data_IF_712933693481
#
_entry.id   IF_712933693481
#
_cell.length_a   1.000
_cell.length_b   1.000
_cell.length_c   1.000
_cell.angle_alpha   90.00
_cell.angle_beta   90.00
_cell.angle_gamma   90.00
#
_symmetry.space_group_name_H-M   'P 1'
#
loop_
_entity.id
_entity.type
_entity.pdbx_description
1 polymer ?
#
# COMPACT_ATOMS: atom_id res chain seq x y z
N UNK A 1 -7.05 -12.13 -12.97
CA UNK A 1 -6.45 -13.40 -12.48
C UNK A 1 -6.05 -14.22 -13.45
N UNK A 2 -6.31 -14.15 -15.09
CA UNK A 2 -5.84 -15.09 -16.61
C UNK A 2 -3.88 -14.25 -16.45
N UNK A 3 -3.75 -12.91 -15.81
CA UNK A 3 -2.63 -12.53 -15.79
C UNK A 3 -1.98 -13.21 -15.07
N UNK A 4 -2.16 -13.31 -13.70
CA UNK A 4 -1.56 -14.20 -12.87
C UNK A 4 -1.03 -15.20 -12.79
N UNK A 5 -1.75 -16.10 -13.71
CA UNK A 5 -1.51 -17.65 -14.21
C UNK A 5 -0.29 -17.43 -15.40
N UNK A 6 -0.24 -16.46 -16.16
CA UNK A 6 0.57 -16.50 -17.59
C UNK A 6 2.25 -16.02 -16.89
N UNK A 7 2.15 -15.04 -16.48
CA UNK A 7 3.48 -14.56 -15.59
C UNK A 7 4.46 -15.92 -15.10
N UNK A 8 4.18 -16.97 -14.52
CA UNK A 8 4.37 -17.87 -13.83
C UNK A 8 5.32 -17.96 -12.70
N UNK A 9 5.46 -16.67 -12.14
CA UNK A 9 6.22 -16.33 -10.94
C UNK A 9 5.30 -16.87 -9.62
N UNK A 10 6.09 -17.94 -8.65
CA UNK A 10 5.37 -18.05 -7.62
C UNK A 10 5.52 -16.80 -6.73
N UNK A 11 4.57 -16.35 -6.41
CA UNK A 11 4.43 -15.58 -5.75
C UNK A 11 4.03 -15.14 -3.90
N UNK A 12 4.48 -14.79 -3.10
CA UNK A 12 4.07 -15.65 -1.60
C UNK A 12 3.11 -14.31 -1.19
N UNK A 13 2.72 -13.46 -1.46
CA UNK A 13 1.73 -13.03 -0.98
C UNK A 13 0.72 -11.49 -1.94
N UNK A 14 -0.59 -11.52 -1.70
CA UNK A 14 -1.13 -10.51 -2.49
C UNK A 14 -2.13 -9.73 -1.76
N UNK A 15 -2.27 -8.31 -1.18
CA UNK A 15 -3.27 -7.85 -1.25
C UNK A 15 -4.15 -7.10 -1.81
N UNK A 16 -5.74 -7.72 -1.25
CA UNK A 16 -6.93 -7.08 -2.05
C UNK A 16 -7.05 -6.19 -1.43
N UNK A 17 -7.72 -5.06 -2.12
CA UNK A 17 -7.99 -3.74 -1.03
C UNK A 17 -9.16 -3.11 -1.59
N UNK A 18 -10.50 -2.88 -1.05
CA UNK A 18 -11.38 -2.18 -1.46
C UNK A 18 -11.43 -0.97 -1.24
N UNK A 19 -11.81 -0.15 -2.56
CA UNK A 19 -11.87 1.09 -2.73
C UNK A 19 -12.79 1.81 -1.59
N UNK A 20 -12.65 3.13 -1.54
CA UNK A 20 -13.42 3.48 0.13
C UNK A 20 -12.98 3.29 1.44
N UNK A 21 -12.03 2.48 1.40
CA UNK A 21 -11.60 2.45 2.72
C UNK A 21 -10.17 2.80 3.24
N UNK A 22 -10.00 3.15 4.14
CA UNK A 22 -8.71 3.98 4.51
C UNK A 22 -8.14 3.05 6.22
N UNK A 23 -7.05 3.45 6.63
CA UNK A 23 -6.04 3.28 7.26
C UNK A 23 -5.92 1.23 7.12
N UNK A 24 -5.83 0.59 6.17
CA UNK A 24 -5.94 -1.18 6.37
C UNK A 24 -6.84 -1.30 7.20
N UNK A 25 -8.13 -0.94 6.60
CA UNK A 25 -9.42 -1.87 6.91
C UNK A 25 -9.62 -2.19 5.59
N UNK A 26 -10.34 -3.46 5.38
CA UNK A 26 -10.86 -4.13 4.68
C UNK A 26 -9.47 -4.95 4.00
N UNK A 27 -8.42 -5.08 3.77
CA UNK A 27 -7.29 -5.17 3.22
C UNK A 27 -7.25 -7.18 3.81
N UNK A 28 -7.29 -7.50 2.51
CA UNK A 28 -6.96 -8.41 2.83
C UNK A 28 -5.67 -9.27 2.17
N UNK A 29 -5.10 -10.33 3.11
CA UNK A 29 -3.87 -11.06 2.47
C UNK A 29 -4.15 -12.30 2.09
N UNK A 30 -3.55 -12.28 0.90
CA UNK A 30 -3.37 -14.21 0.26
C UNK A 30 -2.04 -14.62 -0.32
N UNK A 31 -2.09 -15.57 0.16
CA UNK A 31 -0.84 -16.47 -0.27
C UNK A 31 -0.66 -17.65 -1.08
N UNK A 32 -2.08 -17.90 -1.56
CA UNK A 32 -2.35 -18.60 -2.94
C UNK A 32 -3.25 -18.09 -3.95
N UNK A 33 -3.05 -18.52 -5.20
CA UNK A 33 -3.68 -17.92 -6.29
C UNK A 33 -5.82 -18.31 -5.75
N UNK A 34 -5.88 -19.44 -5.29
CA UNK A 34 -7.04 -19.76 -4.98
C UNK A 34 -7.70 -19.15 -3.44
N UNK A 35 -6.83 -18.38 -2.52
CA UNK A 35 -7.14 -17.42 -1.42
C UNK A 35 -7.36 -16.31 -2.43
N UNK A 36 -6.75 -15.70 -3.26
CA UNK A 36 -7.10 -14.50 -4.43
C UNK A 36 -8.28 -14.43 -5.06
N UNK A 37 -8.42 -15.79 -5.22
CA UNK A 37 -9.52 -15.66 -6.09
C UNK A 37 -10.87 -15.92 -5.08
N UNK A 38 -11.14 -16.38 -4.35
CA UNK A 38 -11.88 -16.20 -3.13
C UNK A 38 -12.10 -15.41 -2.15
N UNK A 39 -10.92 -14.05 -2.29
CA UNK A 39 -10.93 -12.64 -1.90
C UNK A 39 -11.48 -12.01 -2.22
N UNK A 40 -11.61 -12.28 -3.59
CA UNK A 40 -12.29 -11.20 -4.78
C UNK A 40 -13.49 -11.33 -5.45
N UNK A 41 -14.09 -12.77 -5.05
CA UNK A 41 -15.38 -13.29 -5.35
C UNK A 41 -15.93 -13.10 -4.02
N UNK A 42 -15.66 -13.23 -2.87
CA UNK A 42 -16.56 -13.23 -1.71
C UNK A 42 -16.91 -11.18 -1.33
N UNK A 43 -15.42 -10.76 -1.93
CA UNK A 43 -15.61 -9.24 -2.28
C UNK A 43 -16.78 -8.48 -3.18
N UNK A 44 -16.88 -8.95 -4.44
CA UNK A 44 -18.16 -8.72 -5.11
C UNK A 44 -19.18 -9.30 -4.76
N UNK A 45 -19.43 -10.19 -4.59
CA UNK A 45 -20.85 -10.96 -3.71
C UNK A 45 -21.62 -10.18 -2.74
N UNK A 46 -20.80 -9.45 -1.96
CA UNK A 46 -21.17 -8.64 -0.91
C UNK A 46 -21.21 -7.12 -1.63
N UNK A 47 -21.09 -6.86 -2.85
CA UNK A 47 -21.14 -5.37 -4.11
C UNK A 47 -22.51 -6.12 -4.77
N UNK A 48 -22.94 -7.11 -4.88
CA UNK A 48 -24.56 -6.88 -5.60
C UNK A 48 -25.35 -7.42 -4.65
N UNK A 49 -25.22 -7.62 -3.61
CA UNK A 49 -26.38 -7.34 -2.50
C UNK A 49 -26.55 -5.15 -2.07
N UNK A 50 -26.15 -4.76 -2.34
CA UNK A 50 -26.04 -3.45 -1.33
C UNK A 50 -26.70 -2.89 -3.13
N UNK A 51 -28.01 -2.84 -3.04
CA UNK A 51 -29.06 -1.93 -3.52
C UNK A 51 -28.82 -0.51 -2.95
N UNK A 52 -29.43 0.44 -3.40
CA UNK A 52 -29.27 2.00 -3.42
C UNK A 52 -27.99 2.65 -2.77
N UNK A 53 -27.77 3.80 -3.48
CA UNK A 53 -27.06 4.83 -3.10
C UNK A 53 -26.10 5.10 -4.28
N UNK A 54 -26.55 6.56 -4.79
CA UNK A 54 -25.11 6.84 -6.30
C UNK A 54 -24.02 7.28 -5.24
N UNK A 55 -23.48 7.35 -4.55
CA UNK A 55 -22.46 7.37 -3.34
C UNK A 55 -21.56 6.17 -3.35
N UNK A 56 -22.23 4.49 -3.35
CA UNK A 56 -21.31 3.78 -3.54
C UNK A 56 -20.38 3.00 -4.78
N UNK A 57 -20.27 4.05 -6.04
CA UNK A 57 -19.11 3.84 -7.02
C UNK A 57 -17.97 3.89 -6.79
N UNK A 58 -17.82 4.46 -5.47
CA UNK A 58 -15.94 4.18 -5.20
C UNK A 58 -15.67 2.87 -4.45
N UNK A 59 -16.79 2.35 -3.51
CA UNK A 59 -16.70 1.21 -2.99
C UNK A 59 -16.47 0.05 -3.92
N UNK A 60 -16.83 0.00 -4.74
CA UNK A 60 -17.23 -0.94 -6.02
C UNK A 60 -15.63 -1.49 -6.88
N UNK A 61 -14.45 -0.17 -6.56
CA UNK A 61 -13.35 -0.77 -6.72
C UNK A 61 -12.57 -1.86 -5.81
N UNK A 62 -11.73 -2.67 -7.18
CA UNK A 62 -11.00 -3.61 -5.76
C UNK A 62 -10.03 -3.96 -6.84
N UNK A 63 -9.07 -3.20 -5.72
CA UNK A 63 -6.90 -2.90 -6.49
C UNK A 63 -6.51 -4.30 -5.75
N UNK A 64 -5.83 -5.32 -6.68
CA UNK A 64 -4.91 -6.95 -6.27
C UNK A 64 -3.92 -6.27 -6.35
N UNK A 65 -3.06 -5.62 -5.44
CA UNK A 65 -1.95 -5.61 -5.11
C UNK A 65 -1.07 -6.66 -4.75
N UNK A 66 0.30 -6.67 -5.61
CA UNK A 66 1.28 -7.99 -5.38
C UNK A 66 2.28 -7.20 -4.01
N UNK A 67 2.36 -8.48 -3.29
CA UNK A 67 3.75 -7.74 -2.53
C UNK A 67 4.73 -7.65 -2.94
N UNK A 68 5.99 -6.78 -2.87
CA UNK A 68 6.82 -6.95 -3.21
C UNK A 68 7.97 -7.83 -3.01
N UNK A 69 9.06 -8.24 -3.97
CA UNK A 69 9.42 -9.73 -3.44
C UNK A 69 10.81 -9.07 -2.52
N UNK A 70 11.67 -7.97 -2.54
CA UNK A 70 12.44 -7.17 -1.99
C UNK A 70 12.46 -6.19 -1.03
N UNK A 71 12.16 -6.61 0.10
CA UNK A 71 11.59 -5.51 0.99
C UNK A 71 12.97 -4.88 1.75
N UNK A 72 12.82 -3.31 1.82
CA UNK A 72 14.09 -2.82 2.58
C UNK A 72 13.12 -3.30 3.70
N UNK A 73 13.87 -3.73 5.24
CA UNK A 73 13.59 -3.86 6.26
C UNK A 73 14.23 -2.92 7.48
N UNK A 74 13.34 -2.61 8.14
CA UNK A 74 13.87 -1.37 9.78
C UNK A 74 14.16 -2.08 10.95
N UNK A 75 14.91 -2.79 11.32
CA UNK A 75 15.58 -3.55 12.49
C UNK A 75 14.59 -4.68 12.47
N UNK A 76 14.88 -5.94 10.36
CA UNK A 76 13.82 -6.79 10.66
C UNK A 76 12.59 -6.93 10.62
N UNK A 77 12.07 -5.74 10.81
CA UNK A 77 10.64 -5.41 10.82
C UNK A 77 10.02 -4.63 9.28
N UNK A 78 8.75 -5.30 8.91
CA UNK A 78 8.47 -4.25 7.64
C UNK A 78 7.67 -2.65 8.13
N UNK A 79 8.36 -1.94 7.38
CA UNK A 79 7.73 -0.71 6.96
C UNK A 79 7.35 0.25 6.17
N UNK A 80 6.56 1.76 6.07
CA UNK A 80 6.29 2.45 5.20
C UNK A 80 6.74 3.41 5.35
N UNK A 81 6.94 5.22 4.25
CA UNK A 81 7.00 6.08 4.96
C UNK A 81 6.17 6.92 4.43
N UNK A 82 5.39 7.61 5.11
CA UNK A 82 4.45 8.97 4.59
C UNK A 82 5.21 10.07 4.96
N UNK A 83 5.34 9.76 2.93
CA UNK A 83 5.81 11.11 2.76
C UNK A 83 4.95 12.54 2.62
N UNK A 84 5.25 13.57 2.52
CA UNK A 84 4.30 15.06 2.42
C UNK A 84 4.79 15.96 1.10
N UNK A 85 3.92 15.62 0.41
CA UNK A 85 4.04 16.41 -1.00
C UNK A 85 3.35 17.66 -1.26
N UNK A 86 4.00 18.82 -1.39
CA UNK A 86 3.00 19.88 -2.01
C UNK A 86 3.18 20.06 -3.52
N UNK A 87 1.48 20.38 -3.87
CA UNK A 87 1.64 20.46 -5.39
C UNK A 87 0.63 21.80 -5.82
N UNK A 88 0.67 22.34 -6.57
CA UNK A 88 -0.35 23.45 -6.59
C UNK A 88 -1.11 23.15 -7.72
N UNK A 89 -2.20 23.48 -7.89
CA UNK A 89 -3.68 22.92 -9.17
C UNK A 89 -3.34 23.03 -9.86
N UNK A 90 -2.22 22.97 -10.58
CA UNK A 90 -1.79 22.41 -12.12
C UNK A 90 -0.62 21.79 -12.42
N UNK A 91 -0.04 21.20 -10.97
CA UNK A 91 0.92 20.51 -11.21
C UNK A 91 2.55 20.46 -12.07
N UNK A 92 2.59 21.71 -11.78
CA UNK A 92 3.64 22.62 -12.41
C UNK A 92 4.74 22.59 -11.93
N UNK A 93 4.54 22.81 -10.47
CA UNK A 93 5.89 22.66 -9.36
C UNK A 93 5.01 21.21 -8.04
N UNK A 94 6.15 20.73 -7.77
CA UNK A 94 5.49 19.93 -6.72
C UNK A 94 7.13 19.85 -5.47
N UNK A 95 6.77 19.99 -4.82
CA UNK A 95 7.81 20.28 -3.42
C UNK A 95 7.25 18.74 -2.41
N UNK A 96 8.33 18.12 -2.38
CA UNK A 96 8.75 17.38 -1.55
C UNK A 96 9.61 17.68 0.12
N UNK A 97 8.52 17.32 0.95
CA UNK A 97 9.11 17.66 2.38
C UNK A 97 10.07 16.92 2.52
N UNK A 98 11.51 17.63 3.25
CA UNK A 98 12.76 16.58 3.21
C UNK A 98 12.92 15.70 4.27
N UNK A 99 11.99 15.24 4.91
CA UNK A 99 11.67 14.16 5.79
C UNK A 99 10.56 13.24 5.41
N UNK A 100 9.96 12.17 6.23
CA UNK A 100 8.92 11.27 6.27
C UNK A 100 9.03 10.63 7.57
N UNK A 101 7.55 10.37 7.55
CA UNK A 101 7.49 9.31 8.97
C UNK A 101 7.46 7.92 8.50
N UNK A 102 8.32 7.51 9.19
CA UNK A 102 8.50 6.06 9.28
C UNK A 102 7.00 5.16 10.64
N UNK A 103 6.76 4.47 9.88
CA UNK A 103 6.07 3.44 10.56
C UNK A 103 6.02 2.08 10.53
N UNK A 104 7.16 1.00 11.64
CA UNK A 104 6.81 0.26 11.55
C UNK A 104 6.14 -1.24 11.72
N UNK A 105 6.00 -2.50 11.77
CA UNK A 105 5.55 -3.48 12.44
C UNK A 105 5.62 -3.73 13.94
N UNK A 106 5.01 -3.88 14.50
CA UNK A 106 5.43 -4.32 15.64
C UNK A 106 6.08 -5.79 15.75
N UNK A 107 5.71 -6.61 14.71
CA UNK A 107 6.29 -7.75 14.57
C UNK A 107 7.84 -8.53 13.60
N UNK A 108 8.68 -9.09 14.17
CA UNK A 108 9.44 -9.02 12.92
C UNK A 108 9.21 -9.67 11.69
N UNK A 109 9.58 -9.29 10.32
CA UNK A 109 9.01 -9.95 9.06
C UNK A 109 9.15 -11.38 8.80
N UNK A 110 8.79 -11.97 8.37
CA UNK A 110 8.70 -13.34 8.11
C UNK A 110 7.80 -13.46 6.73
N UNK A 111 8.07 -13.74 6.04
CA UNK A 111 8.01 -13.67 4.12
C UNK A 111 6.57 -14.66 4.53
N UNK A 112 6.73 -15.39 5.06
CA UNK A 112 5.54 -17.00 4.98
C UNK A 112 4.48 -16.90 6.30
N UNK A 113 4.66 -15.82 7.17
CA UNK A 113 3.95 -15.85 7.92
C UNK A 113 2.63 -15.33 7.59
N UNK A 114 1.66 -15.50 8.28
CA UNK A 114 0.09 -15.86 7.92
C UNK A 114 -0.47 -14.22 8.88
N UNK A 115 0.18 -13.97 9.78
CA UNK A 115 0.02 -12.70 11.14
C UNK A 115 -0.25 -11.63 9.70
N UNK A 116 -1.19 -10.76 10.03
CA UNK A 116 -1.48 -9.78 9.29
C UNK A 116 -0.75 -8.21 9.77
N UNK A 117 -0.24 -8.45 11.29
CA UNK A 117 -0.06 -7.10 11.36
C UNK A 117 1.77 -7.41 10.95
N UNK A 118 2.32 -8.50 10.62
CA UNK A 118 3.63 -8.59 10.02
C UNK A 118 3.87 -7.92 8.66
N UNK A 119 2.35 -7.67 8.00
CA UNK A 119 2.27 -7.19 6.29
C UNK A 119 1.91 -6.15 6.37
N UNK A 120 0.49 -5.80 6.97
CA UNK A 120 -0.13 -4.47 7.14
C UNK A 120 0.80 -3.56 8.04
N UNK A 121 1.18 -2.41 7.82
CA UNK A 121 2.14 -1.74 9.04
C UNK A 121 1.37 -0.73 8.99
N UNK A 122 -0.20 0.36 8.77
CA UNK A 122 -0.99 0.44 9.05
C UNK A 122 -0.86 0.85 10.79
N UNK A 123 -0.81 2.32 11.07
CA UNK A 123 -0.89 2.11 13.05
C UNK A 123 -2.30 1.68 13.55
N UNK A 124 -3.25 1.80 12.68
CA UNK A 124 -4.52 0.89 13.21
C UNK A 124 -4.69 -0.70 13.37
N UNK A 125 -4.28 -1.20 12.19
CA UNK A 125 -4.05 -2.77 12.79
C UNK A 125 -3.05 -3.27 13.13
N UNK A 126 -2.22 -2.48 13.82
CA UNK A 126 -1.04 -2.76 14.61
C UNK A 126 -1.96 -3.48 16.42
N UNK A 127 -1.32 -4.52 16.71
CA UNK A 127 -1.71 -4.71 18.23
C UNK A 127 -1.77 -3.92 19.31
N UNK A 128 -2.85 -2.79 19.87
CA UNK A 128 -2.82 -1.98 20.10
C UNK A 128 -1.61 -1.97 22.12
N UNK A 129 -1.56 -3.76 22.27
CA UNK A 129 -1.04 -4.47 23.26
C UNK A 129 0.64 -4.09 23.41
N UNK A 130 1.34 -4.04 22.32
CA UNK A 130 2.49 -4.26 22.16
C UNK A 130 2.96 -2.81 22.05
N UNK A 131 3.68 -1.99 23.73
CA UNK A 131 4.39 -0.52 23.41
C UNK A 131 5.21 -0.72 22.07
N UNK A 132 5.46 -1.43 21.27
CA UNK A 132 6.65 -1.31 20.30
C UNK A 132 6.10 -0.61 18.82
N UNK A 133 4.98 -0.26 18.70
CA UNK A 133 4.60 0.39 17.65
C UNK A 133 5.48 1.38 17.71
N UNK A 134 6.55 1.22 16.43
CA UNK A 134 7.10 2.48 15.87
C UNK A 134 6.94 3.19 15.19
N UNK A 135 6.87 4.80 15.67
CA UNK A 135 6.84 5.65 14.69
C UNK A 135 7.48 6.69 15.02
N UNK A 136 8.55 7.19 13.79
CA UNK A 136 9.77 8.16 13.69
C UNK A 136 10.06 8.91 12.93
N UNK A 137 10.67 9.55 12.12
CA UNK A 137 11.27 10.39 11.57
C UNK A 137 12.22 9.17 10.71
N UNK A 138 11.92 9.32 9.26
CA UNK A 138 12.76 8.65 8.58
C UNK A 138 14.55 9.14 8.57
N UNK A 139 14.67 10.30 8.61
CA UNK A 139 16.35 10.57 9.13
C UNK A 139 16.70 9.97 9.88
N UNK A 140 16.20 9.64 11.10
CA UNK A 140 16.58 9.18 12.54
C UNK A 140 16.63 7.11 12.16
N UNK A 141 15.66 6.94 11.40
CA UNK A 141 15.57 5.78 11.51
C UNK A 141 16.08 4.98 10.19
N UNK A 142 16.60 5.68 9.40
CA UNK A 142 17.23 4.82 8.05
C UNK A 142 18.38 5.51 7.68
N UNK A 143 19.51 4.91 8.38
CA UNK A 143 20.89 5.25 8.53
C UNK A 143 21.18 5.68 6.61
N UNK A 144 20.87 4.83 5.70
CA UNK A 144 21.34 5.47 4.22
C UNK A 144 20.28 6.59 4.15
N UNK A 145 21.39 7.85 3.24
CA UNK A 145 20.52 9.29 2.85
C UNK A 145 20.01 8.01 1.84
N UNK A 146 19.87 7.31 0.79
CA UNK A 146 19.97 6.99 -0.48
C UNK A 146 17.88 6.84 -0.37
N UNK A 147 17.74 6.54 0.82
CA UNK A 147 15.79 6.53 1.06
C UNK A 147 15.50 7.61 0.25
N UNK A 148 15.79 8.86 0.72
CA UNK A 148 15.09 10.12 -0.10
C UNK A 148 15.47 10.46 -1.37
N UNK A 149 16.45 10.09 -1.75
CA UNK A 149 16.68 9.86 -3.71
C UNK A 149 15.39 8.98 -4.54
N UNK A 150 15.31 7.71 -3.44
CA UNK A 150 14.51 7.07 -4.01
C UNK A 150 12.84 7.28 -4.02
N UNK A 151 12.56 7.98 -3.15
CA UNK A 151 11.26 8.50 -2.85
C UNK A 151 11.25 9.72 -3.55
N UNK A 152 12.41 10.73 -3.86
CA UNK A 152 12.47 11.69 -4.30
C UNK A 152 11.91 11.32 -6.15
N UNK A 153 12.44 10.82 -6.85
CA UNK A 153 11.89 9.34 -7.51
C UNK A 153 10.90 9.01 -8.27
N UNK A 154 10.63 8.21 -7.13
CA UNK A 154 9.43 7.79 -6.59
C UNK A 154 7.97 9.17 -7.10
N UNK A 155 8.51 9.63 -6.17
CA UNK A 155 7.02 11.46 -6.19
C UNK A 155 7.41 12.21 -7.82
N UNK A 156 8.51 12.17 -8.22
CA UNK A 156 8.72 12.43 -9.34
C UNK A 156 7.94 12.00 -10.97
N UNK A 157 8.52 10.49 -10.92
CA UNK A 157 7.60 9.30 -12.00
C UNK A 157 6.03 9.71 -11.30
N UNK A 158 5.36 9.42 -10.34
CA UNK A 158 3.86 9.57 -10.47
C UNK A 158 3.32 10.71 -10.86
N UNK A 159 3.84 12.26 -10.32
CA UNK A 159 3.65 13.61 -10.82
C UNK A 159 3.58 13.69 -12.38
N UNK A 160 5.06 13.14 -12.94
CA UNK A 160 4.88 13.41 -14.40
C UNK A 160 3.88 12.38 -14.93
N UNK A 161 3.76 11.49 -14.67
CA UNK A 161 2.11 10.83 -15.52
C UNK A 161 0.95 11.36 -15.15
N UNK A 162 0.78 11.52 -13.84
CA UNK A 162 -0.61 12.57 -13.74
C UNK A 162 -0.71 14.00 -14.69
N UNK A 163 0.62 14.48 -14.89
CA UNK A 163 1.07 15.51 -15.63
C UNK A 163 0.31 15.44 -17.02
N UNK A 164 0.88 14.42 -17.55
CA UNK A 164 0.65 14.03 -19.03
C UNK A 164 -1.17 13.71 -19.00
N UNK A 165 -1.47 12.87 -17.73
CA UNK A 165 -2.89 12.63 -17.99
C UNK A 165 -3.78 14.02 -18.16
N UNK A 166 -3.39 14.76 -17.72
CA UNK A 166 -4.22 15.70 -17.47
C UNK A 166 -4.08 17.11 -18.45
N UNK A 167 -2.92 17.01 -19.17
CA UNK A 167 -2.82 17.55 -20.30
C UNK A 167 -3.52 17.27 -21.87
N UNK A 168 -3.77 15.83 -21.89
CA UNK A 168 -4.42 14.93 -22.80
C UNK A 168 -6.09 15.33 -22.54
N UNK A 169 -6.36 15.62 -21.79
CA UNK A 169 -8.32 15.79 -21.46
C UNK A 169 -8.80 17.18 -21.81
N UNK A 170 -7.61 18.15 -22.78
CA UNK A 170 -8.29 19.41 -23.53
C UNK A 170 -8.00 19.43 -24.58
#
# INVERSE_FOLDING_TARGET
>A
LRVCKEIGIPRPCWFVKRGGKDRGVGILTCFSIEELENAVEGLNKNLSDSETDDRVRNDELLLVQQCPERLMLWKSRKFHLRVFVLSPKHLNRVWLFKDAICYASTSTYEKKSRKRDMHLTNFSQQDSVANDTFQGVASKCLRSKNWFRQVSKCVYDVFSELRSSLVDEK
#
